data_IF_678958102797
#
_entry.id   IF_678958102797
#
_cell.length_a   1.000
_cell.length_b   1.000
_cell.length_c   1.000
_cell.angle_alpha   90.00
_cell.angle_beta   90.00
_cell.angle_gamma   90.00
#
_symmetry.space_group_name_H-M   'P 1'
#
loop_
_entity.id
_entity.type
_entity.pdbx_description
1 polymer ?
#
# COMPACT_ATOMS: atom_id res chain seq x y z
N UNK A 1 4.55 3.79 -13.45
CA UNK A 1 3.27 3.79 -12.46
C UNK A 1 2.09 3.32 -12.56
N UNK A 2 1.37 3.21 -11.72
CA UNK A 2 -0.05 2.58 -11.62
C UNK A 2 -0.81 3.24 -13.11
N UNK A 3 -0.76 4.99 -12.95
CA UNK A 3 -1.19 5.32 -14.08
C UNK A 3 -0.41 5.21 -15.39
N UNK A 4 0.92 4.81 -15.90
CA UNK A 4 1.24 4.24 -16.66
C UNK A 4 0.43 2.97 -17.46
N UNK A 5 0.92 1.87 -16.45
CA UNK A 5 0.16 0.90 -16.57
C UNK A 5 -1.46 0.46 -17.03
N UNK A 6 -1.96 1.42 -16.23
CA UNK A 6 -3.89 1.94 -17.05
C UNK A 6 -3.81 2.31 -18.52
N UNK A 7 -2.48 3.24 -18.43
CA UNK A 7 -2.97 3.86 -19.98
C UNK A 7 -2.49 2.29 -21.07
N UNK A 8 -1.48 1.86 -20.77
CA UNK A 8 -0.74 0.58 -21.49
C UNK A 8 -1.97 0.16 -21.69
N UNK A 9 -2.93 -0.11 -20.47
CA UNK A 9 -3.94 -1.54 -20.96
C UNK A 9 -5.53 -0.41 -21.69
N UNK A 10 -5.14 0.83 -22.07
CA UNK A 10 -5.99 1.11 -22.84
C UNK A 10 -7.38 1.81 -21.86
N UNK A 11 -7.09 1.39 -20.29
CA UNK A 11 -7.86 2.26 -19.38
C UNK A 11 -7.75 3.63 -19.18
N UNK A 12 -8.87 4.27 -19.10
CA UNK A 12 -8.69 5.84 -18.57
C UNK A 12 -8.32 6.04 -16.75
N UNK A 13 -7.05 6.66 -16.66
CA UNK A 13 -7.36 6.63 -15.66
C UNK A 13 -7.85 7.23 -14.67
N UNK A 14 -7.80 7.07 -13.47
CA UNK A 14 -8.80 7.77 -12.14
C UNK A 14 -7.58 9.22 -11.94
N UNK A 15 -8.71 10.31 -11.32
CA UNK A 15 -7.54 11.16 -10.60
C UNK A 15 -7.35 10.80 -9.17
N UNK A 16 -5.86 10.43 -8.97
CA UNK A 16 -5.37 10.30 -7.51
C UNK A 16 -5.31 11.28 -6.96
N UNK A 17 -5.40 11.45 -5.71
CA UNK A 17 -5.10 12.54 -4.79
C UNK A 17 -4.35 11.72 -3.43
N UNK A 18 -3.26 12.19 -3.28
CA UNK A 18 -2.45 11.09 -2.14
C UNK A 18 -2.37 12.19 -1.09
N UNK A 19 -2.32 11.41 0.08
CA UNK A 19 -2.75 11.89 1.62
C UNK A 19 -2.34 10.41 2.53
N UNK A 20 -1.24 11.58 3.73
CA UNK A 20 -0.52 10.83 4.62
C UNK A 20 -0.68 11.51 5.65
N UNK A 21 -0.68 10.86 7.08
CA UNK A 21 -0.43 11.21 8.21
C UNK A 21 0.69 12.38 8.34
N UNK A 22 1.97 11.88 7.88
CA UNK A 22 3.36 12.24 7.38
C UNK A 22 3.82 12.84 6.10
N UNK A 23 3.01 13.80 6.03
CA UNK A 23 2.94 13.99 4.16
C UNK A 23 4.25 14.43 3.93
N UNK A 24 4.83 13.91 3.00
CA UNK A 24 6.01 14.02 1.88
C UNK A 24 5.45 15.01 0.53
N UNK A 25 5.58 16.51 0.63
CA UNK A 25 4.95 17.44 -0.35
C UNK A 25 6.11 17.45 -1.60
N UNK A 26 7.49 17.49 -0.93
CA UNK A 26 8.48 17.74 -1.96
C UNK A 26 9.10 16.46 -2.56
N UNK A 27 8.28 15.20 -2.55
CA UNK A 27 8.40 14.21 -3.07
C UNK A 27 7.28 14.12 -4.15
N UNK A 28 6.59 14.01 -3.58
CA UNK A 28 4.81 14.25 -4.08
C UNK A 28 4.79 15.14 -5.10
N UNK A 29 5.00 16.36 -5.18
CA UNK A 29 5.32 17.14 -6.10
C UNK A 29 5.74 17.28 -7.54
N UNK A 30 6.99 15.95 -7.56
CA UNK A 30 7.41 15.19 -8.45
C UNK A 30 7.10 14.33 -9.44
N UNK A 31 5.91 13.88 -8.53
CA UNK A 31 4.76 12.46 -9.04
C UNK A 31 4.13 13.26 -9.54
N UNK A 32 3.73 14.57 -8.99
CA UNK A 32 2.20 15.30 -9.89
C UNK A 32 2.73 16.21 -11.19
N UNK A 33 4.16 16.18 -10.76
CA UNK A 33 4.76 16.79 -12.16
C UNK A 33 5.26 16.10 -13.52
N UNK A 34 4.97 14.82 -13.44
CA UNK A 34 4.89 13.39 -14.32
C UNK A 34 3.84 13.28 -14.87
N UNK A 35 2.37 13.28 -14.45
CA UNK A 35 1.46 13.26 -14.43
C UNK A 35 0.54 14.12 -14.12
N UNK A 36 0.62 15.69 -14.23
CA UNK A 36 -0.35 16.37 -13.73
C UNK A 36 -1.90 16.61 -13.98
N UNK A 37 -2.19 16.06 -14.91
CA UNK A 37 -4.11 15.78 -15.22
C UNK A 37 -4.39 14.58 -14.06
N UNK A 38 -3.83 13.54 -13.69
CA UNK A 38 -3.88 12.36 -13.04
C UNK A 38 -3.76 12.63 -11.64
N UNK A 39 -2.73 12.99 -10.76
CA UNK A 39 -1.99 13.06 -9.88
C UNK A 39 -2.27 14.95 -8.64
N UNK A 40 -2.55 14.83 -8.02
CA UNK A 40 -3.28 15.68 -6.85
C UNK A 40 -2.19 14.75 -5.60
N UNK A 41 -2.01 15.52 -4.38
CA UNK A 41 -1.68 15.47 -3.17
C UNK A 41 -2.35 16.87 -1.89
N UNK A 42 -2.98 16.23 -0.61
CA UNK A 42 -3.14 16.82 0.27
C UNK A 42 -1.82 17.04 1.10
N UNK A 43 -1.00 18.65 1.11
CA UNK A 43 0.12 19.07 1.42
C UNK A 43 0.08 18.61 3.29
N UNK A 44 -1.34 19.06 3.97
CA UNK A 44 -1.68 18.73 4.99
C UNK A 44 -1.47 17.34 6.02
N UNK A 45 -1.27 17.01 7.07
CA UNK A 45 -1.79 15.35 7.57
C UNK A 45 -2.90 14.85 7.26
N UNK A 46 -3.71 14.28 6.93
CA UNK A 46 -4.77 13.07 6.86
C UNK A 46 -4.51 12.30 7.86
N UNK A 47 -5.28 11.87 8.54
CA UNK A 47 -5.97 10.69 9.60
C UNK A 47 -6.89 9.73 9.00
N UNK A 48 -6.09 8.42 8.11
CA UNK A 48 -6.93 7.78 7.40
C UNK A 48 -7.92 7.15 8.23
N UNK A 49 -8.84 7.20 9.25
CA UNK A 49 -9.33 6.90 10.22
C UNK A 49 -10.49 7.96 9.91
N UNK A 50 -10.18 8.85 9.95
CA UNK A 50 -11.02 10.03 10.09
C UNK A 50 -10.86 10.92 8.59
N UNK A 51 -10.81 10.71 7.57
CA UNK A 51 -10.75 11.41 6.35
C UNK A 51 -11.35 12.60 6.46
N UNK A 52 -11.18 14.27 5.75
CA UNK A 52 -12.29 15.33 5.65
C UNK A 52 -13.25 15.09 4.92
N UNK A 53 -14.60 15.12 4.92
CA UNK A 53 -15.39 15.16 4.16
C UNK A 53 -15.40 15.76 2.63
N UNK A 54 -14.12 17.10 2.54
CA UNK A 54 -13.84 17.26 1.24
C UNK A 54 -12.82 16.55 0.39
N UNK A 55 -12.17 15.77 1.17
CA UNK A 55 -11.24 14.54 0.76
C UNK A 55 -12.13 12.90 0.37
N UNK A 56 -13.16 13.12 1.16
CA UNK A 56 -13.74 11.55 0.79
C UNK A 56 -14.83 11.95 0.31
N UNK A 57 -15.53 12.53 -0.48
CA UNK A 57 -17.14 12.49 -0.90
C UNK A 57 -16.92 12.14 -2.25
N UNK A 58 -17.61 10.91 -2.99
CA UNK A 58 -17.21 10.88 -4.10
C UNK A 58 -16.47 10.55 -4.70
N UNK A 59 -15.35 9.98 -3.81
CA UNK A 59 -14.11 9.42 -4.26
C UNK A 59 -13.86 7.88 -3.27
N UNK A 60 -13.03 6.90 -3.74
CA UNK A 60 -12.78 5.70 -3.39
C UNK A 60 -11.43 5.97 -2.96
N UNK A 61 -11.06 4.97 -1.34
CA UNK A 61 -9.88 5.47 -0.83
C UNK A 61 -9.06 3.60 -1.63
N UNK A 62 -7.46 4.11 -1.86
CA UNK A 62 -6.62 3.32 -2.14
C UNK A 62 -5.58 2.71 -1.13
N UNK A 63 -5.49 1.45 -1.30
CA UNK A 63 -4.34 1.82 -0.30
C UNK A 63 -3.85 0.01 -1.17
N UNK A 64 -2.35 0.20 -0.90
CA UNK A 64 -1.48 -0.86 -1.92
C UNK A 64 -0.09 -0.86 -1.05
N UNK A 65 -0.51 -2.07 -0.56
CA UNK A 65 0.65 -2.86 0.39
C UNK A 65 1.04 -2.03 1.73
N UNK A 66 0.04 -1.80 2.38
CA UNK A 66 -0.16 -1.03 3.72
C UNK A 66 -0.36 -1.40 4.33
N UNK A 67 -1.75 -1.83 4.15
CA UNK A 67 -3.24 -1.98 5.37
C UNK A 67 -2.61 -2.81 6.13
N UNK A 68 -1.65 -4.02 6.16
CA UNK A 68 -0.71 -4.81 7.08
C UNK A 68 -0.21 -4.17 8.02
N UNK A 69 0.07 -2.76 8.44
CA UNK A 69 0.94 -2.04 9.08
C UNK A 69 0.19 -1.28 10.06
N UNK A 70 -1.56 -1.26 10.14
CA UNK A 70 -2.40 -0.74 10.80
C UNK A 70 -2.53 -1.84 11.85
N UNK A 71 -3.04 -1.61 13.42
CA UNK A 71 -3.00 -2.60 13.94
C UNK A 71 -4.70 -2.61 14.04
N UNK A 72 -5.42 -4.15 13.99
CA UNK A 72 -6.51 -4.46 14.40
C UNK A 72 -7.75 -3.18 14.98
N UNK A 73 -7.44 -2.50 15.35
CA UNK A 73 -8.40 -1.21 15.92
C UNK A 73 -8.21 -0.49 14.96
N UNK A 74 -7.33 0.20 14.25
CA UNK A 74 -7.09 1.31 13.11
C UNK A 74 -7.64 0.70 11.96
N UNK A 75 -7.27 -0.37 11.82
CA UNK A 75 -7.63 -0.81 10.40
C UNK A 75 -9.15 -1.16 9.93
N UNK A 76 -10.23 -1.72 11.78
CA UNK A 76 -11.44 -1.36 11.45
C UNK A 76 -11.78 0.28 11.30
N UNK A 77 -11.18 1.37 12.20
CA UNK A 77 -11.98 2.45 12.28
C UNK A 77 -11.74 2.70 10.77
N UNK A 78 -10.67 2.64 9.85
CA UNK A 78 -10.49 2.96 8.86
C UNK A 78 -11.46 2.07 7.71
N UNK A 79 -12.12 0.98 7.53
CA UNK A 79 -12.96 0.65 6.89
C UNK A 79 -14.27 1.01 7.39
N UNK A 80 -14.62 1.42 8.99
CA UNK A 80 -16.00 2.42 9.08
C UNK A 80 -16.00 3.49 8.38
N UNK A 81 -14.89 4.24 8.32
CA UNK A 81 -14.46 5.31 7.72
C UNK A 81 -14.65 5.64 6.38
N UNK A 82 -14.34 4.62 5.65
CA UNK A 82 -14.30 4.52 4.34
C UNK A 82 -16.43 4.07 3.90
N UNK A 83 -17.07 3.40 4.83
CA UNK A 83 -18.20 2.89 5.01
C UNK A 83 -19.14 4.32 4.62
N UNK A 84 -18.47 5.22 5.89
CA UNK A 84 -19.31 6.39 6.37
C UNK A 84 -19.48 7.67 5.19
N UNK A 85 -17.94 7.40 4.24
CA UNK A 85 -17.75 8.72 3.94
C UNK A 85 -17.22 8.50 2.25
N UNK A 86 -16.99 7.59 2.30
CA UNK A 86 -16.33 6.93 0.64
C UNK A 86 -17.00 6.81 0.15
N UNK A 87 -16.82 6.66 -1.20
CA UNK A 87 -17.53 5.75 -2.54
C UNK A 87 -17.29 4.40 -2.82
N UNK A 88 -16.26 3.90 -2.25
CA UNK A 88 -15.91 2.36 -2.00
C UNK A 88 -14.38 2.60 -1.13
N UNK A 89 -13.61 1.45 -0.96
CA UNK A 89 -12.48 1.19 -0.59
C UNK A 89 -12.12 -0.12 -1.88
N UNK A 90 -10.76 0.04 -1.81
CA UNK A 90 -9.81 -0.86 -2.33
C UNK A 90 -8.63 -1.68 -1.85
N UNK A 91 -8.01 -2.79 -1.16
CA UNK A 91 -7.27 -2.73 -0.32
C UNK A 91 -6.51 -3.59 -1.52
N UNK A 92 -4.97 -3.53 -1.09
CA UNK A 92 -4.09 -4.45 -2.35
C UNK A 92 -2.98 -5.09 -1.04
N UNK A 93 -2.43 -6.13 -1.63
CA UNK A 93 -1.75 -6.35 -0.72
C UNK A 93 -0.29 -7.42 -1.50
N UNK A 94 0.95 -7.21 -1.41
CA UNK A 94 1.60 -8.00 -2.75
C UNK A 94 1.83 -9.55 -2.17
N UNK A 95 1.07 -10.03 -1.47
CA UNK A 95 1.44 -11.53 -0.20
C UNK A 95 0.25 -12.12 0.84
N UNK A 96 -0.09 -13.10 0.62
CA UNK A 96 -0.94 -13.21 1.67
C UNK A 96 -0.18 -14.03 3.05
N UNK A 97 -1.06 -14.40 4.33
CA UNK A 97 0.08 -14.31 5.25
C UNK A 97 0.59 -15.83 5.14
N UNK A 98 2.06 -15.66 4.86
CA UNK A 98 2.98 -16.40 4.81
C UNK A 98 4.24 -16.31 5.20
N UNK A 99 5.15 -17.03 5.73
CA UNK A 99 6.17 -16.41 6.36
C UNK A 99 7.12 -16.12 5.47
N UNK A 100 7.05 -17.02 4.23
CA UNK A 100 8.14 -17.26 3.26
C UNK A 100 7.46 -16.60 1.76
N UNK A 101 5.94 -15.75 2.10
CA UNK A 101 5.71 -15.05 0.61
C UNK A 101 6.19 -13.79 0.33
N UNK A 102 7.02 -12.95 0.45
CA UNK A 102 8.30 -12.03 0.36
C UNK A 102 9.13 -12.86 -0.55
N UNK A 103 9.66 -14.45 -0.60
CA UNK A 103 10.84 -14.54 -1.25
C UNK A 103 10.29 -14.20 -2.81
N UNK A 104 9.47 -14.22 -3.61
CA UNK A 104 9.28 -13.64 -5.02
C UNK A 104 9.62 -12.46 -4.80
N UNK A 105 10.09 -11.60 -3.75
CA UNK A 105 10.82 -10.38 -3.65
C UNK A 105 12.23 -10.41 -4.00
N UNK A 106 12.73 -11.31 -3.54
CA UNK A 106 13.88 -11.48 -3.24
C UNK A 106 14.96 -11.07 -3.74
N UNK A 107 15.18 -11.39 -5.17
CA UNK A 107 15.77 -11.14 -6.39
C UNK A 107 15.60 -9.60 -6.28
N UNK A 108 15.11 -8.78 -6.54
CA UNK A 108 14.37 -7.48 -6.84
C UNK A 108 15.01 -7.06 -5.40
N UNK A 109 14.87 -7.38 -4.35
CA UNK A 109 15.11 -6.82 -3.57
C UNK A 109 16.49 -6.68 -3.07
N UNK A 110 17.65 -8.02 -3.47
CA UNK A 110 18.70 -8.06 -3.29
C UNK A 110 19.46 -6.98 -4.23
N UNK A 111 18.63 -6.76 -5.64
CA UNK A 111 19.61 -6.08 -6.37
C UNK A 111 19.33 -4.31 -5.56
N UNK A 112 18.05 -3.90 -5.27
CA UNK A 112 17.69 -2.89 -4.45
C UNK A 112 19.13 -2.82 -3.35
N UNK A 113 18.46 -3.27 -2.43
CA UNK A 113 19.42 -3.90 -1.37
C UNK A 113 21.58 -3.46 -1.75
N UNK A 114 21.74 -4.16 -2.52
CA UNK A 114 22.88 -4.12 -3.08
C UNK A 114 23.12 -3.09 -3.76
N UNK A 115 22.48 -1.85 -4.31
CA UNK A 115 22.36 -0.59 -4.96
C UNK A 115 21.92 -0.08 -4.24
N UNK A 116 21.58 -0.03 -3.00
CA UNK A 116 21.46 1.58 -1.56
C UNK A 116 22.54 2.23 -1.61
N UNK A 117 23.58 2.04 -1.25
CA UNK A 117 24.67 2.47 -1.31
C UNK A 117 25.08 3.40 -2.45
N UNK A 118 25.07 3.15 -3.41
CA UNK A 118 25.68 3.76 -4.59
C UNK A 118 24.41 4.93 -5.29
N UNK A 119 22.85 4.75 -4.66
CA UNK A 119 21.63 5.84 -4.98
C UNK A 119 21.36 6.59 -3.72
N UNK A 120 22.02 6.16 -2.36
CA UNK A 120 21.88 7.02 -1.85
C UNK A 120 22.39 8.63 -1.76
N UNK A 121 21.57 9.28 -1.29
CA UNK A 121 21.64 11.14 -1.24
C UNK A 121 22.75 11.58 0.28
N UNK A 122 22.54 10.63 0.72
CA UNK A 122 23.25 10.95 2.33
C UNK A 122 24.07 9.45 3.12
N UNK A 123 24.88 9.71 3.62
CA UNK A 123 25.42 8.55 4.63
C UNK A 123 25.86 7.33 3.50
N UNK A 124 26.40 7.22 2.32
CA UNK A 124 26.70 6.73 1.42
C UNK A 124 27.58 5.51 2.12
N UNK A 125 29.03 5.92 2.53
CA UNK A 125 29.90 5.43 3.25
C UNK A 125 29.03 4.35 4.17
N UNK A 126 28.56 4.66 4.91
CA UNK A 126 27.83 4.09 6.02
C UNK A 126 26.86 2.99 5.86
N UNK A 127 26.26 3.30 4.82
CA UNK A 127 25.33 2.23 4.07
C UNK A 127 26.25 1.21 3.51
N UNK A 128 26.88 1.64 2.93
CA UNK A 128 27.95 0.66 2.14
C UNK A 128 28.43 -0.05 3.27
N UNK A 129 29.77 0.45 4.16
CA UNK A 129 29.89 -0.67 5.47
C UNK A 129 28.62 -1.35 5.35
N UNK A 130 27.41 -0.78 6.06
CA UNK A 130 26.57 -1.53 6.69
C UNK A 130 25.78 -2.62 5.90
N UNK A 131 25.78 -2.34 4.13
CA UNK A 131 25.59 -3.57 2.92
C UNK A 131 26.32 -4.21 2.49
N UNK A 132 27.72 -4.16 2.19
CA UNK A 132 28.55 -5.13 1.95
C UNK A 132 29.49 -5.42 2.41
N UNK A 133 29.89 -5.14 4.03
CA UNK A 133 31.08 -5.45 4.85
C UNK A 133 30.46 -5.98 5.91
N UNK A 134 29.10 -6.14 5.95
CA UNK A 134 28.08 -6.77 7.36
C UNK A 134 26.62 -7.47 6.78
N UNK A 135 26.83 -8.56 7.53
CA UNK A 135 25.32 -9.43 7.39
C UNK A 135 24.23 -8.58 8.01
N UNK A 136 24.24 -7.10 8.29
CA UNK A 136 23.61 -6.83 9.07
C UNK A 136 21.75 -6.01 7.99
N UNK A 137 22.56 -5.81 7.25
CA UNK A 137 21.37 -4.83 6.09
C UNK A 137 20.71 -5.92 5.62
N UNK A 138 20.96 -7.50 5.56
CA UNK A 138 20.16 -8.07 4.75
C UNK A 138 19.39 -9.12 5.88
N UNK A 139 19.92 -9.07 6.90
CA UNK A 139 19.32 -10.20 8.14
C UNK A 139 18.29 -8.84 8.45
N UNK A 140 18.69 -7.45 8.63
CA UNK A 140 17.06 -6.57 8.73
C UNK A 140 16.04 -7.06 7.48
N UNK A 141 16.82 -6.79 6.39
CA UNK A 141 15.57 -7.07 5.01
C UNK A 141 14.87 -8.26 5.29
N UNK A 142 15.27 -9.25 5.69
CA UNK A 142 14.88 -10.91 5.94
C UNK A 142 13.27 -10.42 7.18
N UNK A 143 14.52 -10.27 7.90
CA UNK A 143 13.22 -9.76 9.19
C UNK A 143 12.07 -8.69 8.81
N UNK A 144 12.44 -7.76 8.43
CA UNK A 144 11.44 -6.90 7.48
C UNK A 144 10.26 -7.47 6.84
N UNK A 145 10.84 -8.57 6.04
CA UNK A 145 9.79 -9.21 5.08
C UNK A 145 8.94 -10.79 5.56
N UNK A 146 9.35 -11.05 6.51
CA UNK A 146 9.33 -11.83 7.25
C UNK A 146 7.88 -11.06 8.48
N UNK A 147 8.52 -10.13 8.55
CA UNK A 147 7.38 -9.93 9.67
C UNK A 147 6.17 -9.09 9.22
N UNK A 148 6.59 -8.51 7.61
CA UNK A 148 5.76 -7.89 7.16
C UNK A 148 4.31 -9.22 6.31
N UNK A 149 4.53 -10.13 6.27
CA UNK A 149 4.11 -10.78 5.63
C UNK A 149 3.17 -12.14 6.89
N UNK A 150 3.37 -11.95 8.05
CA UNK A 150 3.05 -12.11 8.98
C UNK A 150 2.06 -11.40 9.72
N UNK A 151 2.01 -9.93 9.37
CA UNK A 151 1.41 -8.99 9.70
C UNK A 151 -0.20 -8.74 8.97
N UNK A 152 0.05 -9.44 7.64
CA UNK A 152 -0.90 -9.46 6.81
C UNK A 152 -2.50 -10.07 7.41
N UNK A 153 -3.76 -9.40 7.06
CA UNK A 153 -4.79 -9.71 7.41
C UNK A 153 -4.98 -10.81 6.36
N UNK A 154 -5.73 -12.14 6.90
CA UNK A 154 -6.31 -13.30 6.45
C UNK A 154 -7.77 -12.17 6.23
N UNK A 155 -8.26 -13.52 4.80
CA UNK A 155 -9.49 -12.77 4.58
C UNK A 155 -10.74 -13.32 5.45
N UNK A 156 -10.83 -14.15 6.59
CA UNK A 156 -11.61 -14.66 7.11
C UNK A 156 -11.73 -13.43 8.34
N UNK A 157 -10.34 -12.59 9.35
CA UNK A 157 -9.61 -11.41 9.88
C UNK A 157 -10.59 -9.95 8.98
N UNK A 158 -10.27 -10.48 7.84
CA UNK A 158 -10.86 -8.82 6.64
C UNK A 158 -12.67 -8.76 7.13
N UNK A 159 -13.25 -9.99 6.34
CA UNK A 159 -14.35 -10.68 6.63
C UNK A 159 -14.97 -10.12 8.05
N UNK A 160 -14.40 -10.63 8.81
CA UNK A 160 -14.67 -10.06 10.61
C UNK A 160 -14.88 -8.31 10.67
N UNK A 161 -13.75 -7.74 10.37
CA UNK A 161 -13.91 -6.38 10.33
C UNK A 161 -14.66 -5.55 9.66
N UNK A 162 -15.50 -6.23 8.61
CA UNK A 162 -16.59 -5.80 8.27
C UNK A 162 -17.83 -6.44 8.22
N UNK A 163 -17.95 -6.92 8.83
CA UNK A 163 -19.09 -7.95 9.36
C UNK A 163 -20.02 -6.57 10.52
N UNK A 164 -19.43 -5.71 11.31
CA UNK A 164 -20.38 -5.49 11.96
C UNK A 164 -21.00 -4.02 11.32
N UNK A 165 -20.28 -3.52 10.14
CA UNK A 165 -20.55 -2.66 9.17
C UNK A 165 -21.70 -2.81 8.64
N UNK A 166 -22.57 -3.83 8.67
CA UNK A 166 -23.97 -4.35 8.18
C UNK A 166 -23.49 -4.54 6.18
N UNK A 167 -24.63 -4.01 5.30
CA UNK A 167 -25.16 -4.52 3.97
C UNK A 167 -24.71 -3.22 3.43
N UNK A 168 -24.45 -1.52 3.67
CA UNK A 168 -23.49 -0.97 3.44
C UNK A 168 -23.17 -1.07 2.07
N UNK A 169 -22.25 -1.59 2.18
CA UNK A 169 -21.21 -1.70 1.12
C UNK A 169 -21.20 -3.63 0.62
N UNK A 170 -21.21 -3.94 -0.49
CA UNK A 170 -20.88 -5.18 -0.38
C UNK A 170 -19.24 -5.60 -0.52
N UNK A 171 -18.77 -6.47 -0.30
CA UNK A 171 -17.68 -7.00 0.11
C UNK A 171 -17.02 -7.89 -0.70
N UNK A 172 -15.93 -8.13 -1.57
CA UNK A 172 -14.99 -8.94 -2.28
C UNK A 172 -13.33 -9.28 -1.67
N UNK A 173 -13.47 -10.96 -1.80
CA UNK A 173 -12.20 -11.31 -1.60
C UNK A 173 -11.55 -11.92 -3.20
N UNK A 174 -10.32 -11.06 -3.61
CA UNK A 174 -9.56 -12.23 -4.55
C UNK A 174 -8.12 -12.54 -4.33
N UNK A 175 -7.65 -13.29 -4.97
CA UNK A 175 -6.34 -13.56 -5.37
C UNK A 175 -5.41 -13.19 -7.03
N UNK A 176 -4.34 -13.17 -6.71
CA UNK A 176 -3.82 -12.56 -7.94
C UNK A 176 -2.62 -13.07 -8.10
N UNK A 177 -1.93 -13.42 -9.30
CA UNK A 177 -0.31 -14.01 -9.23
C UNK A 177 0.15 -12.75 -9.66
N UNK A 178 1.35 -13.23 -9.87
CA UNK A 178 2.45 -12.04 -10.05
C UNK A 178 3.49 -12.98 -10.39
N UNK A 179 5.27 -12.52 -11.09
CA UNK A 179 6.11 -13.07 -11.39
C UNK A 179 7.05 -13.32 -9.98
N UNK A 180 7.94 -14.78 -10.86
CA UNK A 180 8.43 -15.35 -9.29
C UNK A 180 7.27 -16.27 -8.78
N UNK A 181 6.11 -16.82 -9.13
CA UNK A 181 5.10 -17.03 -8.65
C UNK A 181 4.57 -16.55 -7.22
N UNK A 182 4.66 -15.43 -7.62
CA UNK A 182 4.29 -14.90 -6.22
C UNK A 182 3.05 -14.58 -6.27
N UNK A 183 1.97 -14.59 -5.04
CA UNK A 183 0.73 -14.79 -4.82
C UNK A 183 0.60 -13.34 -4.15
N UNK A 184 -0.56 -12.49 -4.31
CA UNK A 184 -1.15 -11.73 -3.83
C UNK A 184 -2.57 -11.73 -3.56
N UNK A 185 -3.38 -10.80 -2.55
CA UNK A 185 -4.93 -10.59 -2.66
C UNK A 185 -5.24 -9.05 -3.04
N UNK A 186 -6.50 -9.00 -3.24
CA UNK A 186 -7.10 -7.64 -3.16
C UNK A 186 -8.46 -7.87 -2.50
N UNK A 187 -9.12 -6.94 -1.30
CA UNK A 187 -10.05 -6.64 -0.83
C UNK A 187 -10.55 -5.71 -0.90
N UNK A 188 -11.73 -5.36 -1.58
CA UNK A 188 -12.76 -3.94 -1.77
C UNK A 188 -14.19 -4.34 -1.48
N UNK A 189 -14.16 -3.14 -1.20
CA UNK A 189 -15.83 -2.90 -0.68
C UNK A 189 -16.85 -1.73 -1.51
N UNK A 190 -17.81 -1.64 -2.43
CA UNK A 190 -18.22 -0.23 -2.86
C UNK A 190 -19.42 -0.19 -1.95
N UNK A 191 -20.61 0.56 -2.50
CA UNK A 191 -22.20 0.50 -1.80
C UNK A 191 -22.44 -0.57 -2.55
N UNK A 192 -23.56 -1.39 -1.94
CA UNK A 192 -24.51 -1.96 -2.21
C UNK A 192 -25.56 -1.61 -2.90
N UNK A 193 -26.00 -2.44 -4.00
CA UNK A 193 -26.66 -1.55 -5.61
C UNK A 193 -28.11 -1.85 -4.69
#
# INVERSE_FOLDING_TARGET
MLIDELLRAGAAPPRFVLTDLLPQPEAWAAAAARHPAFVAFEPSPVDATRIPRALAEGRARLMINAFHHFSPELARAILADAVRGSSGIFLSEGFERNPLGFLPMVPVGVAALAANPLLARRSRAAKAWLTWATPIAAAASVWDGVVSTLRVYTEAELREMVAPLGDAFAWEYGTYDFPLRGKGYYFFGVPAR
#
